data_IF_800208731134
#
_entry.id   IF_800208731134
#
_cell.length_a   1.000
_cell.length_b   1.000
_cell.length_c   1.000
_cell.angle_alpha   90.00
_cell.angle_beta   90.00
_cell.angle_gamma   90.00
#
_symmetry.space_group_name_H-M   'P 1'
#
loop_
_entity.id
_entity.type
_entity.pdbx_description
1 polymer ?
#
# COMPACT_ATOMS: atom_id res chain seq x y z
N UNK A 1 13.82 43.95 -10.28
CA UNK A 1 12.49 43.59 -10.22
C UNK A 1 12.88 41.63 -10.86
N UNK A 2 13.76 41.82 -11.61
CA UNK A 2 13.88 40.48 -11.49
C UNK A 2 14.32 39.27 -10.83
N UNK A 3 14.85 39.59 -10.20
CA UNK A 3 15.63 38.79 -8.85
C UNK A 3 14.53 38.32 -7.27
N UNK A 4 13.04 38.98 -7.81
CA UNK A 4 12.09 38.51 -7.24
C UNK A 4 11.48 37.40 -8.12
N UNK A 5 11.18 37.28 -9.17
CA UNK A 5 10.75 36.12 -9.80
C UNK A 5 11.57 34.76 -10.31
N UNK A 6 12.85 35.34 -9.93
CA UNK A 6 13.82 34.39 -9.64
C UNK A 6 13.78 33.62 -8.25
N UNK A 7 13.87 34.05 -7.17
CA UNK A 7 13.58 33.39 -5.88
C UNK A 7 11.53 33.08 -5.68
N UNK A 8 11.01 33.83 -6.64
CA UNK A 8 9.68 32.77 -6.41
C UNK A 8 9.55 32.15 -7.14
N UNK A 9 10.52 31.32 -8.19
CA UNK A 9 10.33 30.61 -8.98
C UNK A 9 11.44 29.35 -8.51
N UNK A 10 12.21 29.69 -7.35
CA UNK A 10 12.96 29.00 -7.15
C UNK A 10 12.40 28.56 -5.70
N UNK A 11 11.84 29.26 -5.22
CA UNK A 11 10.80 28.48 -3.46
C UNK A 11 10.04 27.59 -4.35
N UNK A 12 9.43 27.86 -6.08
CA UNK A 12 8.23 27.00 -6.20
C UNK A 12 8.83 25.71 -6.31
N UNK A 13 9.84 25.68 -7.20
CA UNK A 13 9.90 24.80 -7.54
C UNK A 13 11.22 23.69 -6.32
N UNK A 14 11.41 24.01 -5.83
CA UNK A 14 12.13 23.58 -4.34
C UNK A 14 10.18 22.31 -4.08
N UNK A 15 9.71 23.68 -3.50
CA UNK A 15 8.06 23.48 -2.85
C UNK A 15 7.79 22.02 -3.65
N UNK A 16 7.91 21.99 -5.39
CA UNK A 16 6.99 20.88 -6.41
C UNK A 16 7.71 19.64 -5.63
N UNK A 17 9.29 19.81 -6.06
CA UNK A 17 10.29 18.35 -5.53
C UNK A 17 10.04 18.53 -3.87
N UNK A 18 10.02 18.63 -2.99
CA UNK A 18 9.49 18.74 -1.52
C UNK A 18 8.19 17.71 -1.51
N UNK A 19 7.48 18.55 -2.50
CA UNK A 19 5.91 17.33 -2.41
C UNK A 19 5.98 15.92 -3.32
N UNK A 20 6.66 16.11 -4.39
CA UNK A 20 7.08 15.24 -4.94
C UNK A 20 7.70 13.83 -4.45
N UNK A 21 8.33 13.88 -3.26
CA UNK A 21 8.80 12.76 -3.03
C UNK A 21 8.19 12.82 -1.41
N UNK A 22 7.79 13.89 -0.80
CA UNK A 22 6.85 13.07 0.50
C UNK A 22 5.48 13.14 0.22
N UNK A 23 4.81 13.51 -0.79
CA UNK A 23 3.35 12.81 -1.65
C UNK A 23 4.00 10.67 -2.15
N UNK A 24 3.27 10.48 -1.14
CA UNK A 24 3.27 8.78 -2.15
C UNK A 24 2.32 9.09 -3.26
N UNK A 25 2.85 8.50 -4.22
CA UNK A 25 2.24 8.87 -5.91
C UNK A 25 0.83 7.75 -5.64
N UNK A 26 0.04 9.01 -4.88
CA UNK A 26 -1.29 8.37 -5.07
C UNK A 26 -1.66 7.71 -6.96
N UNK A 27 -1.60 6.30 -6.97
CA UNK A 27 -1.84 6.10 -8.16
C UNK A 27 -3.16 6.44 -8.23
N UNK A 28 -3.51 6.97 -9.72
CA UNK A 28 -4.87 7.65 -10.06
C UNK A 28 -5.91 6.60 -9.45
N UNK A 29 -6.50 7.02 -8.30
CA UNK A 29 -7.58 5.89 -7.52
C UNK A 29 -8.27 6.91 -8.34
N UNK A 30 -9.39 6.39 -9.27
CA UNK A 30 -10.66 6.79 -10.21
C UNK A 30 -11.56 7.19 -9.12
N UNK A 31 -12.24 8.29 -9.71
CA UNK A 31 -13.07 9.24 -8.92
C UNK A 31 -13.96 8.19 -8.75
N UNK A 32 -14.53 7.37 -7.35
CA UNK A 32 -15.27 6.97 -6.50
C UNK A 32 -16.17 7.57 -5.62
N UNK A 33 -16.77 8.78 -6.25
CA UNK A 33 -17.33 9.25 -4.61
C UNK A 33 -18.21 8.02 -4.46
N UNK A 34 -17.85 7.47 -3.08
CA UNK A 34 -18.94 6.78 -1.95
C UNK A 34 -17.78 6.42 -0.74
N UNK A 35 -18.68 6.33 0.17
CA UNK A 35 -17.88 5.46 1.21
C UNK A 35 -17.17 4.92 0.95
N UNK A 36 -16.37 5.27 2.65
CA UNK A 36 -15.01 4.42 2.49
C UNK A 36 -15.31 2.99 3.26
N UNK A 37 -15.81 1.75 2.52
CA UNK A 37 -15.92 0.77 2.49
C UNK A 37 -14.68 -0.11 2.38
N UNK A 38 -14.19 0.13 3.41
CA UNK A 38 -13.03 -0.57 3.77
C UNK A 38 -13.22 -2.48 2.95
N UNK A 39 -12.66 -2.46 2.21
CA UNK A 39 -13.02 -3.91 1.59
C UNK A 39 -12.46 -4.54 2.41
N UNK A 40 -13.25 -5.73 2.79
CA UNK A 40 -13.10 -6.85 3.93
C UNK A 40 -12.31 -7.64 2.53
N UNK A 41 -11.09 -8.08 3.42
CA UNK A 41 -10.57 -9.11 3.00
C UNK A 41 -10.42 -10.28 3.64
N UNK A 42 -10.30 -11.53 3.60
CA UNK A 42 -10.59 -12.67 4.29
C UNK A 42 -9.08 -13.23 4.73
N UNK A 43 -8.86 -13.12 5.65
CA UNK A 43 -6.90 -13.68 5.72
C UNK A 43 -7.56 -15.45 6.05
N UNK A 44 -6.35 -16.21 4.81
CA UNK A 44 -6.75 -17.46 4.24
C UNK A 44 -6.38 -18.44 5.73
N UNK A 45 -5.86 -17.76 6.81
CA UNK A 45 -4.79 -18.56 8.13
C UNK A 45 -6.19 -18.80 8.70
N UNK A 46 -6.39 -17.31 9.09
CA UNK A 46 -7.57 -17.24 10.13
C UNK A 46 -8.75 -16.97 9.97
N UNK A 47 -8.85 -16.80 8.64
CA UNK A 47 -10.06 -16.84 7.84
C UNK A 47 -11.22 -15.47 8.93
N UNK A 48 -10.35 -14.80 8.94
CA UNK A 48 -10.79 -13.47 10.09
C UNK A 48 -11.16 -12.33 8.68
N UNK A 49 -12.00 -11.62 8.73
CA UNK A 49 -12.19 -10.29 7.80
C UNK A 49 -11.74 -9.05 8.35
N UNK A 50 -10.90 -8.80 7.58
CA UNK A 50 -9.54 -7.48 7.79
C UNK A 50 -10.12 -6.63 7.36
N UNK A 51 -9.91 -5.09 7.46
CA UNK A 51 -9.84 -3.72 6.53
C UNK A 51 -8.65 -4.21 5.06
N UNK A 52 -8.52 -4.36 3.79
CA UNK A 52 -7.66 -4.30 3.01
C UNK A 52 -6.71 -3.43 3.40
N UNK A 53 -6.69 -1.63 3.72
CA UNK A 53 -6.08 -1.22 3.65
C UNK A 53 -5.30 -1.64 5.13
N UNK A 54 -5.65 -2.24 6.21
CA UNK A 54 -4.78 -2.39 7.38
C UNK A 54 -4.44 -3.30 7.14
N UNK A 55 -4.68 -4.82 6.72
CA UNK A 55 -4.24 -5.82 6.44
C UNK A 55 -2.69 -6.13 5.74
N UNK A 56 -1.95 -7.10 6.44
CA UNK A 56 -0.51 -7.23 5.51
C UNK A 56 -0.72 -7.80 4.40
N UNK A 57 -0.12 -7.52 3.18
CA UNK A 57 0.22 -8.14 1.78
C UNK A 57 1.21 -8.55 1.30
N UNK A 58 1.32 -9.97 1.33
CA UNK A 58 2.66 -10.75 0.86
C UNK A 58 2.00 -11.26 -0.39
N UNK A 59 3.14 -11.41 -1.56
CA UNK A 59 3.20 -11.96 -2.46
C UNK A 59 3.60 -13.32 -2.19
N UNK A 60 2.73 -14.59 -2.97
CA UNK A 60 2.96 -16.00 -2.59
C UNK A 60 3.07 -16.48 -3.86
N UNK A 61 4.02 -16.77 -4.78
CA UNK A 61 3.97 -17.89 -5.79
C UNK A 61 3.11 -17.16 -7.18
N UNK A 62 3.09 -15.27 -7.18
CA UNK A 62 2.98 -14.76 -8.04
C UNK A 62 1.48 -14.23 -7.54
N UNK A 63 0.46 -14.97 -6.51
CA UNK A 63 -0.51 -14.20 -5.54
C UNK A 63 0.01 -13.96 -4.87
N UNK A 64 -1.45 -12.34 -4.77
CA UNK A 64 -1.57 -11.48 -3.29
C UNK A 64 -2.70 -12.03 -2.27
N UNK A 65 -2.03 -12.39 -1.12
CA UNK A 65 -2.70 -12.80 0.12
C UNK A 65 -3.01 -11.93 0.90
N UNK A 66 -3.82 -11.44 1.66
CA UNK A 66 -3.71 -10.49 2.78
C UNK A 66 -3.89 -11.00 4.18
N UNK A 67 -3.01 -10.72 5.04
CA UNK A 67 -2.95 -11.58 6.72
C UNK A 67 -3.41 -10.44 7.22
N UNK A 68 -3.65 -10.97 8.77
CA UNK A 68 -4.69 -9.95 9.72
C UNK A 68 -3.06 -9.61 10.68
N UNK A 69 -1.83 -10.53 10.38
CA UNK A 69 -0.77 -10.05 11.04
C UNK A 69 0.56 -10.52 10.69
N UNK A 70 1.56 -10.61 10.35
CA UNK A 70 2.89 -10.83 9.83
C UNK A 70 3.11 -12.24 10.64
N UNK A 71 2.69 -12.66 11.70
CA UNK A 71 2.80 -13.54 11.90
C UNK A 71 1.65 -14.98 11.61
N UNK A 72 0.59 -14.29 10.97
CA UNK A 72 -0.17 -15.25 10.21
C UNK A 72 0.04 -15.61 8.45
N UNK A 73 0.90 -14.72 8.05
CA UNK A 73 1.79 -14.44 6.85
C UNK A 73 2.68 -15.57 7.00
N UNK A 74 3.49 -15.32 7.90
CA UNK A 74 4.62 -16.07 8.12
C UNK A 74 4.22 -17.89 8.30
N UNK A 75 2.91 -18.04 9.71
CA UNK A 75 2.96 -19.07 9.72
C UNK A 75 2.46 -20.03 8.15
N UNK A 76 1.36 -19.28 7.11
CA UNK A 76 0.68 -19.21 5.81
C UNK A 76 2.04 -20.16 4.88
N UNK A 77 3.07 -19.13 5.22
CA UNK A 77 4.37 -19.79 4.38
C UNK A 77 4.83 -21.03 4.68
N UNK A 78 5.20 -21.04 6.13
CA UNK A 78 5.43 -22.12 6.72
C UNK A 78 4.96 -23.33 6.17
N UNK A 79 3.55 -23.17 6.57
CA UNK A 79 2.73 -24.75 5.98
C UNK A 79 2.75 -24.78 4.61
N UNK A 80 2.32 -23.72 3.64
CA UNK A 80 2.63 -23.55 2.37
C UNK A 80 3.90 -24.66 1.78
N UNK A 81 5.14 -24.19 2.49
CA UNK A 81 6.60 -24.73 2.07
C UNK A 81 6.62 -26.21 2.48
N UNK A 82 5.73 -26.36 3.49
CA UNK A 82 5.85 -28.09 3.76
C UNK A 82 4.93 -29.09 3.11
N UNK A 83 4.14 -28.08 1.90
CA UNK A 83 3.19 -29.28 1.33
C UNK A 83 3.92 -29.07 -0.15
N UNK A 84 4.82 -28.53 -0.82
CA UNK A 84 5.38 -28.24 -1.82
C UNK A 84 6.56 -29.52 -2.08
N UNK A 85 7.18 -30.11 -0.46
CA UNK A 85 8.12 -31.29 -0.63
C UNK A 85 7.57 -32.81 -0.75
N UNK A 86 6.19 -32.50 -0.69
CA UNK A 86 5.71 -34.53 -1.02
C UNK A 86 5.29 -34.58 -2.39
#
# INVERSE_FOLDING_TARGET
MLRLIIIAAAVYLLYRILKGKFLPKARPEEKGQGEVIDQLVQDPNCKLYIPSKSSVKKMIEGRTYSFCSEECARKYLEDRKNEVIH
#
